data_IF_261000387050
#
_entry.id   IF_261000387050
#
_cell.length_a   1.000
_cell.length_b   1.000
_cell.length_c   1.000
_cell.angle_alpha   90.00
_cell.angle_beta   90.00
_cell.angle_gamma   90.00
#
_symmetry.space_group_name_H-M   'P 1'
#
loop_
_entity.id
_entity.type
_entity.pdbx_description
1 polymer ?
#
# COMPACT_ATOMS: atom_id res chain seq x y z
N UNK A 1 16.97 -7.26 -2.86
CA UNK A 1 16.11 -7.83 -3.53
C UNK A 1 14.73 -7.08 -3.54
N UNK A 2 14.11 -6.61 -4.94
CA UNK A 2 12.70 -6.15 -4.97
C UNK A 2 11.85 -7.10 -4.43
N UNK A 3 11.23 -7.04 -3.08
CA UNK A 3 9.85 -7.63 -2.55
C UNK A 3 9.28 -8.16 -3.56
N UNK A 4 8.58 -9.64 -3.69
CA UNK A 4 8.29 -9.55 -4.46
C UNK A 4 6.99 -8.95 -4.50
N UNK A 5 6.19 -8.12 -4.97
CA UNK A 5 5.04 -7.56 -5.35
C UNK A 5 4.10 -8.07 -5.94
N UNK A 6 2.52 -8.44 -5.35
CA UNK A 6 1.48 -8.97 -5.81
C UNK A 6 0.46 -8.11 -6.33
N UNK A 7 0.95 -8.06 -7.88
CA UNK A 7 -0.19 -7.38 -8.59
C UNK A 7 -1.38 -7.50 -8.26
N UNK A 8 -2.84 -6.47 -8.29
CA UNK A 8 -3.63 -6.86 -8.03
C UNK A 8 -4.70 -5.79 -8.64
N UNK A 9 -5.63 -6.33 -9.78
CA UNK A 9 -6.83 -5.12 -10.44
C UNK A 9 -7.68 -4.76 -9.21
N UNK A 10 -7.51 -3.82 -8.66
CA UNK A 10 -8.33 -2.58 -7.78
C UNK A 10 -9.49 -1.73 -8.52
N UNK A 11 -10.94 -2.76 -7.88
CA UNK A 11 -12.01 -1.44 -8.35
C UNK A 11 -12.08 -1.08 -7.54
N UNK A 12 -12.93 0.44 -7.38
CA UNK A 12 -13.10 1.56 -6.29
C UNK A 12 -13.46 2.61 -7.62
N UNK A 13 -14.00 3.49 -6.77
CA UNK A 13 -14.73 4.55 -6.74
C UNK A 13 -13.79 5.79 -7.92
N UNK A 14 -14.03 6.23 -8.60
CA UNK A 14 -13.02 7.10 -9.23
C UNK A 14 -12.91 8.48 -8.12
N UNK A 15 -14.09 8.87 -7.38
CA UNK A 15 -13.72 10.15 -6.21
C UNK A 15 -12.76 10.01 -5.71
N UNK A 16 -12.95 8.57 -5.08
CA UNK A 16 -11.84 8.08 -4.35
C UNK A 16 -10.68 7.93 -5.09
N UNK A 17 -10.18 7.37 -5.98
CA UNK A 17 -9.11 7.72 -6.40
C UNK A 17 -8.61 8.84 -6.85
N UNK A 18 -9.34 9.69 -7.07
CA UNK A 18 -8.73 11.24 -7.20
C UNK A 18 -8.61 11.63 -5.87
N UNK A 19 -9.25 11.47 -4.99
CA UNK A 19 -8.37 11.64 -3.67
C UNK A 19 -6.98 10.93 -3.36
N UNK A 20 -6.78 10.46 -3.71
CA UNK A 20 -5.47 9.20 -3.47
C UNK A 20 -4.16 9.77 -3.87
N UNK A 21 -4.63 10.01 -5.62
CA UNK A 21 -4.07 11.11 -6.20
C UNK A 21 -2.92 12.30 -5.94
N UNK A 22 -4.78 13.06 -5.26
CA UNK A 22 -3.90 14.18 -5.36
C UNK A 22 -3.07 14.21 -3.53
N UNK A 23 -3.54 13.06 -2.85
CA UNK A 23 -2.62 12.91 -1.25
C UNK A 23 -1.23 12.40 -2.08
N UNK A 24 -0.96 11.60 -2.55
CA UNK A 24 0.20 10.95 -2.85
C UNK A 24 1.30 12.08 -3.77
N UNK A 25 0.59 13.02 -5.04
CA UNK A 25 0.96 14.52 -5.38
C UNK A 25 1.44 15.26 -3.94
N UNK A 26 0.94 15.78 -2.70
CA UNK A 26 1.27 16.28 -1.63
C UNK A 26 2.30 15.95 -0.76
N UNK A 27 2.51 14.53 -0.91
CA UNK A 27 3.53 13.49 -0.09
C UNK A 27 4.72 13.01 -0.79
N UNK A 28 4.65 13.45 -2.13
CA UNK A 28 5.59 12.92 -2.78
C UNK A 28 6.14 11.72 -3.26
N UNK A 29 4.80 10.89 -3.47
CA UNK A 29 5.06 9.74 -3.83
C UNK A 29 4.21 9.04 -4.94
N UNK A 30 4.19 8.03 -5.47
CA UNK A 30 3.65 7.36 -6.25
C UNK A 30 1.93 6.97 -5.65
N UNK A 31 1.49 7.01 -6.88
CA UNK A 31 0.10 6.03 -5.92
C UNK A 31 -0.08 5.23 -5.43
N UNK A 32 0.81 4.09 -5.95
CA UNK A 32 1.08 2.66 -5.63
C UNK A 32 1.28 2.76 -4.26
N UNK A 33 2.79 3.53 -4.21
CA UNK A 33 2.95 3.87 -2.74
C UNK A 33 1.91 4.39 -1.79
N UNK A 34 1.08 5.65 -2.04
CA UNK A 34 0.19 6.07 -1.79
C UNK A 34 -0.99 4.69 -0.59
N UNK A 35 -1.19 3.88 -1.84
CA UNK A 35 -2.31 3.09 -1.63
C UNK A 35 -1.91 1.81 -0.57
N UNK A 36 -0.44 1.70 -0.92
CA UNK A 36 -0.33 0.28 0.31
C UNK A 36 -0.24 1.35 1.63
N UNK A 37 0.25 2.36 1.97
CA UNK A 37 0.49 3.07 3.07
C UNK A 37 -0.96 3.41 4.10
N UNK A 38 -2.13 4.00 2.83
CA UNK A 38 -3.58 4.14 3.25
C UNK A 38 -3.85 2.25 3.69
N UNK A 39 -3.46 1.31 3.33
CA UNK A 39 -3.97 -0.03 3.63
C UNK A 39 -3.57 -0.29 4.87
N UNK A 40 -1.94 -0.39 5.01
CA UNK A 40 -1.73 -0.59 6.01
C UNK A 40 -2.09 0.26 7.68
N UNK A 41 -2.31 1.59 7.31
CA UNK A 41 -2.98 2.67 7.78
C UNK A 41 -4.55 1.80 8.65
N UNK A 42 -4.77 1.41 7.66
CA UNK A 42 -6.39 1.27 8.00
C UNK A 42 -6.32 -0.32 8.49
N UNK A 43 -5.54 -0.82 8.28
CA UNK A 43 -5.47 -2.53 8.72
C UNK A 43 -4.79 -2.39 10.20
N UNK A 44 -3.85 -1.27 10.60
CA UNK A 44 -3.23 -1.48 11.88
C UNK A 44 -4.30 -0.64 12.68
N UNK A 45 -5.53 0.47 12.30
CA UNK A 45 -6.66 0.54 12.75
C UNK A 45 -7.76 0.03 13.76
N UNK A 46 -7.28 -1.02 12.85
CA UNK A 46 -8.09 -2.49 13.25
C UNK A 46 -7.89 -3.70 13.95
N UNK A 47 -6.42 -3.36 14.46
CA UNK A 47 -5.85 -4.38 15.17
C UNK A 47 -4.92 -5.66 14.30
N UNK A 48 -4.61 -4.67 13.15
CA UNK A 48 -4.20 -5.91 11.93
C UNK A 48 -3.20 -5.32 11.78
N UNK A 49 -1.84 -5.28 12.60
CA UNK A 49 -0.38 -4.69 11.96
C UNK A 49 0.04 -5.85 11.06
N UNK A 50 0.79 -5.42 10.21
CA UNK A 50 1.32 -6.05 9.48
C UNK A 50 2.98 -5.76 9.82
N UNK A 51 3.57 -7.00 9.99
CA UNK A 51 5.14 -6.57 9.89
C UNK A 51 5.60 -5.22 9.12
N UNK A 52 7.02 -4.63 8.97
CA UNK A 52 7.95 -4.55 8.38
C UNK A 52 7.97 -6.16 7.26
N UNK A 53 7.67 -6.16 6.06
CA UNK A 53 8.23 -7.26 5.40
C UNK A 53 9.79 -7.47 5.54
N UNK A 54 10.27 -8.40 6.50
CA UNK A 54 11.68 -8.77 7.02
C UNK A 54 11.94 -9.83 6.16
N UNK A 55 13.22 -9.26 5.33
CA UNK A 55 13.27 -10.20 4.07
C UNK A 55 13.64 -11.35 4.81
N UNK A 56 12.28 -12.36 3.81
CA UNK A 56 12.27 -13.71 3.78
C UNK A 56 13.37 -14.47 4.04
N UNK A 57 13.28 -15.07 5.47
CA UNK A 57 14.25 -16.32 5.38
C UNK A 57 13.69 -17.26 4.09
N UNK A 58 15.01 -17.47 3.18
CA UNK A 58 14.63 -17.90 1.93
C UNK A 58 14.51 -19.48 2.80
N UNK A 59 13.17 -20.28 2.73
CA UNK A 59 12.89 -21.63 2.66
C UNK A 59 12.89 -21.66 1.06
N UNK A 60 14.03 -22.58 1.18
CA UNK A 60 14.17 -23.79 0.11
C UNK A 60 13.79 -23.85 -1.49
#
# INVERSE_FOLDING_TARGET
MPKDRKAFLLRTSPKVMAAVERLAAAEFRSVNAQVEVLIREALGRRGRQIDEDLPGTDET
#
